data_IF_847014473825
#
_entry.id   IF_847014473825
#
_cell.length_a   1.000
_cell.length_b   1.000
_cell.length_c   1.000
_cell.angle_alpha   90.00
_cell.angle_beta   90.00
_cell.angle_gamma   90.00
#
_symmetry.space_group_name_H-M   'P 1'
#
loop_
_entity.id
_entity.type
_entity.pdbx_description
1 polymer ?
#
# COMPACT_ATOMS: atom_id res chain seq x y z
N UNK A 1 9.87 -8.07 8.29
CA UNK A 1 10.00 -6.72 7.90
C UNK A 1 8.70 -6.60 6.26
N UNK A 2 8.32 -6.88 5.48
CA UNK A 2 7.07 -6.49 4.90
C UNK A 2 7.86 -6.04 3.88
N UNK A 3 8.02 -6.30 2.23
CA UNK A 3 8.33 -5.60 1.57
C UNK A 3 6.83 -5.61 0.41
N UNK A 4 6.92 -4.51 -0.66
CA UNK A 4 6.23 -4.17 -1.93
C UNK A 4 6.85 -3.91 -3.19
N UNK A 5 6.25 -3.99 -3.71
CA UNK A 5 6.79 -3.28 -5.48
C UNK A 5 5.64 -2.02 -5.79
N UNK A 6 6.03 -1.17 -6.55
CA UNK A 6 5.35 -0.08 -6.92
C UNK A 6 4.75 -0.76 -7.86
N UNK A 7 3.49 -1.15 -8.45
CA UNK A 7 2.39 -1.21 -9.32
C UNK A 7 2.64 0.09 -10.44
N UNK A 8 2.12 0.72 -9.84
CA UNK A 8 1.98 2.25 -10.49
C UNK A 8 2.28 3.69 -9.68
N UNK A 9 1.94 4.19 -9.87
CA UNK A 9 1.77 5.95 -9.45
C UNK A 9 1.46 7.05 -10.33
N UNK A 10 0.31 7.81 -9.71
CA UNK A 10 0.25 8.71 -10.21
C UNK A 10 0.22 10.34 -9.13
N UNK A 11 0.88 11.34 -10.28
CA UNK A 11 0.85 12.68 -8.62
C UNK A 11 -0.38 13.53 -9.05
N UNK A 12 -1.07 13.88 -7.57
CA UNK A 12 -1.95 14.23 -7.49
C UNK A 12 -1.74 15.99 -7.10
N UNK A 13 -0.78 16.56 -7.16
CA UNK A 13 -0.32 17.95 -7.11
C UNK A 13 0.50 18.17 -5.75
N UNK A 14 -0.17 17.36 -4.24
CA UNK A 14 0.81 17.14 -3.30
C UNK A 14 1.34 16.12 -2.62
N UNK A 15 0.58 15.20 -2.88
CA UNK A 15 1.33 13.37 -2.95
C UNK A 15 0.90 12.89 -4.17
N UNK A 16 1.82 11.68 -4.48
CA UNK A 16 1.35 10.79 -5.07
C UNK A 16 0.40 9.52 -4.35
N UNK A 17 -0.53 9.22 -5.32
CA UNK A 17 -0.95 7.83 -4.84
C UNK A 17 -0.75 6.98 -5.64
N UNK A 18 -0.14 5.63 -4.77
CA UNK A 18 0.53 4.15 -5.81
C UNK A 18 0.16 3.01 -5.23
N UNK A 19 -0.08 2.34 -6.05
CA UNK A 19 -0.21 0.34 -5.88
C UNK A 19 0.77 -0.14 -5.37
N UNK A 20 0.60 -0.50 -4.53
CA UNK A 20 2.22 -0.96 -4.04
C UNK A 20 1.28 -3.24 -3.83
N UNK A 21 2.21 -4.06 -4.93
CA UNK A 21 2.35 -5.25 -4.77
C UNK A 21 3.11 -5.83 -3.47
N UNK A 22 2.34 -6.43 -2.71
CA UNK A 22 3.31 -7.12 -1.33
C UNK A 22 3.95 -8.47 -1.87
N UNK A 23 4.95 -8.57 -2.10
CA UNK A 23 5.92 -9.50 -2.70
C UNK A 23 6.03 -11.09 -1.32
N UNK A 24 5.22 -10.82 -0.31
CA UNK A 24 5.83 -11.90 0.35
C UNK A 24 4.58 -12.57 1.03
N UNK A 25 3.33 -11.73 0.72
CA UNK A 25 1.63 -12.22 1.56
C UNK A 25 0.63 -12.52 0.34
N UNK A 26 0.16 -13.31 0.32
CA UNK A 26 -1.41 -13.37 -0.40
C UNK A 26 -1.59 -12.21 -1.27
N UNK A 27 -1.77 -12.66 -2.63
CA UNK A 27 -1.37 -11.62 -3.47
C UNK A 27 -2.25 -10.19 -3.10
N UNK A 28 -1.98 -9.45 -2.41
CA UNK A 28 -2.92 -7.79 -1.72
C UNK A 28 -2.23 -6.90 -2.42
N UNK A 29 -2.80 -5.94 -3.34
CA UNK A 29 -2.32 -4.58 -3.79
C UNK A 29 -2.83 -3.54 -2.40
N UNK A 30 -1.86 -3.10 -2.00
CA UNK A 30 -2.47 -1.75 -0.90
C UNK A 30 -2.19 -0.71 -1.77
N UNK A 31 -3.09 0.02 -1.46
CA UNK A 31 -3.17 1.92 -2.25
C UNK A 31 -2.56 2.64 -1.05
N UNK A 32 -1.28 3.19 -1.58
CA UNK A 32 -0.54 4.32 -0.33
C UNK A 32 -0.10 5.78 -1.11
N UNK A 33 -0.49 6.76 -0.05
CA UNK A 33 -0.22 8.16 -0.27
C UNK A 33 1.22 8.83 0.24
N UNK A 34 2.08 8.81 -1.09
CA UNK A 34 3.79 8.92 -0.79
C UNK A 34 3.32 10.92 -1.07
N UNK A 35 4.90 10.70 0.40
CA UNK A 35 4.84 12.56 -0.30
C UNK A 35 5.66 12.75 -1.68
N UNK A 36 5.13 13.93 -1.72
CA UNK A 36 5.87 14.33 -3.58
C UNK A 36 7.27 14.31 -4.04
N UNK A 37 8.45 14.25 -2.77
CA UNK A 37 9.89 14.69 -2.81
C UNK A 37 10.10 13.08 -3.41
N UNK A 38 9.46 12.03 -2.83
CA UNK A 38 9.79 10.53 -3.05
C UNK A 38 10.30 10.15 -4.30
N UNK A 39 8.85 10.82 -5.12
CA UNK A 39 9.04 10.35 -6.73
C UNK A 39 8.84 8.70 -7.13
N UNK A 40 7.80 7.71 -6.48
CA UNK A 40 7.97 6.92 -6.95
C UNK A 40 7.45 6.30 -8.40
N UNK A 41 8.66 5.39 -8.75
CA UNK A 41 8.87 4.90 -9.50
C UNK A 41 8.17 3.44 -9.60
N UNK A 42 7.33 2.88 -11.14
CA UNK A 42 7.28 1.48 -11.26
C UNK A 42 8.41 0.19 -10.90
N UNK A 43 8.14 -0.66 -10.68
CA UNK A 43 9.07 -1.37 -10.47
C UNK A 43 9.95 -1.26 -9.12
N UNK A 44 9.98 0.28 -8.25
CA UNK A 44 10.66 0.00 -7.20
C UNK A 44 10.27 -0.24 -5.93
N UNK A 45 11.38 -1.24 -5.26
CA UNK A 45 10.93 -2.07 -4.34
C UNK A 45 10.56 -0.72 -2.87
N UNK A 46 10.00 -1.08 -1.92
CA UNK A 46 9.93 -0.67 -0.44
C UNK A 46 9.52 -1.35 0.64
N UNK A 47 10.23 -0.96 1.78
CA UNK A 47 9.74 -1.76 2.90
C UNK A 47 8.76 -1.26 3.31
N UNK A 48 7.51 -1.93 4.00
CA UNK A 48 6.82 -1.54 4.88
C UNK A 48 6.79 -1.69 6.25
N UNK A 49 6.19 -0.72 6.55
CA UNK A 49 6.11 -0.60 8.45
C UNK A 49 4.40 -0.24 8.51
N UNK A 50 3.96 -0.66 9.53
CA UNK A 50 2.78 -0.18 10.12
C UNK A 50 2.40 0.17 11.33
N UNK A 51 2.14 0.87 12.00
CA UNK A 51 1.88 1.46 13.41
C UNK A 51 0.65 0.35 13.91
N UNK A 52 0.86 -0.37 14.80
CA UNK A 52 -0.54 -1.04 15.13
C UNK A 52 -1.41 -0.36 15.68
N UNK A 53 -1.13 0.65 16.65
CA UNK A 53 -2.10 1.55 17.13
C UNK A 53 -3.11 2.20 16.07
N UNK A 54 -2.73 2.72 14.87
CA UNK A 54 -3.24 3.01 13.57
C UNK A 54 -4.07 1.98 12.77
N UNK A 55 -4.46 1.03 13.16
CA UNK A 55 -4.99 -0.17 12.57
C UNK A 55 -6.55 -0.52 13.43
N UNK A 56 -7.48 -0.27 12.20
CA UNK A 56 -8.64 -0.87 12.31
C UNK A 56 -9.02 -2.42 11.97
N UNK A 57 -9.62 -3.04 12.80
CA UNK A 57 -9.78 -4.35 12.58
C UNK A 57 -10.94 -4.50 12.74
N UNK A 58 -11.62 -4.95 11.62
CA UNK A 58 -13.29 -5.09 11.79
C UNK A 58 -13.55 -6.98 11.91
N UNK A 59 -14.84 -7.25 11.90
CA UNK A 59 -15.34 -8.59 11.78
C UNK A 59 -15.51 -8.63 10.14
N UNK A 60 -15.58 -9.93 9.68
CA UNK A 60 -15.87 -10.42 8.56
C UNK A 60 -17.28 -10.54 8.31
N UNK A 61 -17.99 -10.04 7.51
CA UNK A 61 -19.34 -9.61 6.98
C UNK A 61 -19.93 -10.95 6.99
N UNK A 62 -21.07 -11.16 7.93
CA UNK A 62 -21.64 -12.77 7.98
C UNK A 62 -22.43 -12.17 6.53
N UNK A 63 -21.69 -13.02 4.70
CA UNK A 63 -23.06 -13.11 3.97
C UNK A 63 -24.27 -14.00 4.38
N UNK A 64 -25.20 -13.60 5.26
CA UNK A 64 -26.25 -14.23 5.37
C UNK A 64 -26.52 -14.75 4.15
N UNK A 65 -27.11 -16.11 3.33
CA UNK A 65 -27.23 -16.40 2.44
C UNK A 65 -29.21 -15.84 1.92
#
# INVERSE_FOLDING_TARGET
>A
MCRARVGDSAFFGTHFRCHLHCEDVAATTLIAHLPSELQPQPGARMALSVDPAQLSIFAAEEVTP
#
